data_IF_290294498453
#
_entry.id   IF_290294498453
#
_cell.length_a   1.000
_cell.length_b   1.000
_cell.length_c   1.000
_cell.angle_alpha   90.00
_cell.angle_beta   90.00
_cell.angle_gamma   90.00
#
_symmetry.space_group_name_H-M   'P 1'
#
loop_
_entity.id
_entity.type
_entity.pdbx_description
1 polymer ?
#
# COMPACT_ATOMS: atom_id res chain seq x y z
N UNK A 1 -7.84 12.17 -21.23
CA UNK A 1 -6.72 12.86 -22.07
C UNK A 1 -5.80 14.01 -21.41
N UNK A 2 -6.04 14.80 -21.32
CA UNK A 2 -5.46 15.94 -20.52
C UNK A 2 -4.13 16.14 -19.46
N UNK A 3 -4.30 14.28 -18.94
CA UNK A 3 -3.25 14.25 -18.02
C UNK A 3 -2.39 13.16 -17.88
N UNK A 4 -2.92 12.46 -19.42
CA UNK A 4 -2.24 11.05 -19.64
C UNK A 4 -0.57 11.34 -19.89
N UNK A 5 -0.04 12.50 -20.50
CA UNK A 5 1.19 12.94 -19.94
C UNK A 5 2.14 13.34 -18.59
N UNK A 6 1.21 13.37 -17.81
CA UNK A 6 1.91 13.89 -16.37
C UNK A 6 2.30 12.60 -15.69
N UNK A 7 2.28 11.15 -16.13
CA UNK A 7 2.28 10.49 -15.31
C UNK A 7 4.53 10.73 -14.15
N UNK A 8 4.73 11.25 -14.87
CA UNK A 8 6.23 11.54 -14.59
C UNK A 8 6.39 12.55 -13.14
N UNK A 9 4.78 13.44 -12.87
CA UNK A 9 5.21 13.89 -11.57
C UNK A 9 4.11 13.12 -10.68
N UNK A 10 3.21 12.52 -11.50
CA UNK A 10 2.16 11.77 -10.29
C UNK A 10 2.66 10.82 -9.49
N UNK A 11 3.44 9.68 -10.55
CA UNK A 11 3.88 8.50 -9.50
C UNK A 11 5.10 8.55 -8.27
N UNK A 12 6.15 9.71 -8.79
CA UNK A 12 7.04 10.32 -7.83
C UNK A 12 6.31 11.13 -6.41
N UNK A 13 4.94 11.89 -7.08
CA UNK A 13 4.31 12.43 -5.57
C UNK A 13 3.31 11.16 -4.85
N UNK A 14 3.07 10.82 -5.54
CA UNK A 14 1.95 9.10 -4.71
C UNK A 14 3.16 8.49 -4.13
N UNK A 15 3.95 7.92 -4.58
CA UNK A 15 5.18 7.11 -4.06
C UNK A 15 5.65 8.07 -2.62
N UNK A 16 5.93 9.35 -3.09
CA UNK A 16 6.34 10.15 -1.58
C UNK A 16 5.68 10.11 -0.45
N UNK A 17 4.10 10.52 -0.70
CA UNK A 17 3.52 10.21 -0.12
C UNK A 17 3.28 9.01 0.68
N UNK A 18 3.22 8.41 -0.06
CA UNK A 18 3.11 6.68 0.79
C UNK A 18 4.53 6.29 1.52
N UNK A 19 5.72 7.14 0.78
CA UNK A 19 6.90 6.79 2.10
C UNK A 19 6.85 7.55 2.97
N UNK A 20 6.54 8.49 3.31
CA UNK A 20 6.56 9.98 3.98
C UNK A 20 5.49 8.90 5.39
N UNK A 21 4.72 8.48 4.73
CA UNK A 21 3.38 7.92 5.74
C UNK A 21 4.47 6.45 6.62
N UNK A 22 4.49 5.60 5.95
CA UNK A 22 5.40 4.39 5.67
C UNK A 22 6.92 4.78 6.68
N UNK A 23 7.19 5.81 6.87
CA UNK A 23 8.22 5.82 8.12
C UNK A 23 8.07 5.99 9.04
N UNK A 24 6.89 6.07 9.40
CA UNK A 24 5.99 6.08 10.86
C UNK A 24 5.27 4.73 11.08
N UNK A 25 4.26 4.40 9.90
CA UNK A 25 3.30 3.52 9.98
C UNK A 25 3.98 2.06 8.54
N UNK A 26 3.56 1.10 9.16
CA UNK A 26 3.56 -0.39 8.58
C UNK A 26 3.06 -0.23 7.84
N UNK A 27 3.90 -0.76 6.27
CA UNK A 27 3.05 -1.25 4.96
C UNK A 27 1.89 -1.53 4.38
N UNK A 28 1.19 -2.65 5.31
CA UNK A 28 0.14 -3.26 5.61
C UNK A 28 -1.15 -2.23 5.98
N UNK A 29 -0.80 -0.65 6.13
CA UNK A 29 -1.70 0.33 6.46
C UNK A 29 -2.24 0.63 5.15
N UNK A 30 -1.77 0.29 3.68
CA UNK A 30 -1.91 0.90 2.37
C UNK A 30 -2.41 -0.01 1.13
N UNK A 31 -2.77 -1.46 1.70
CA UNK A 31 -3.08 -2.69 0.92
C UNK A 31 -4.31 -2.00 0.16
N UNK A 32 -5.69 -1.32 1.30
CA UNK A 32 -6.51 -0.87 0.79
C UNK A 32 -6.73 0.27 0.14
N UNK A 33 -5.66 0.57 -0.19
CA UNK A 33 -5.46 2.03 -1.71
C UNK A 33 -4.97 1.38 -2.61
N UNK A 34 -4.98 0.21 -2.59
CA UNK A 34 -3.94 -0.49 -3.88
C UNK A 34 -5.00 -1.01 -5.11
N UNK A 35 -6.16 -0.97 -5.17
CA UNK A 35 -7.57 -0.34 -6.21
C UNK A 35 -7.35 0.29 -6.30
N UNK A 36 -7.27 2.04 -5.26
CA UNK A 36 -7.37 3.20 -5.87
C UNK A 36 -6.26 3.43 -6.70
N UNK A 37 -4.62 3.22 -6.36
CA UNK A 37 -3.44 3.65 -7.50
C UNK A 37 -3.84 2.71 -8.60
N UNK A 38 -4.42 1.42 -8.82
CA UNK A 38 -4.45 0.56 -9.92
C UNK A 38 -5.26 1.12 -11.01
N UNK A 39 -6.74 1.94 -10.72
CA UNK A 39 -7.68 2.75 -11.49
C UNK A 39 -7.24 3.77 -11.70
N UNK A 40 -6.10 4.61 -10.83
CA UNK A 40 -5.21 5.72 -11.48
C UNK A 40 -4.02 5.45 -12.30
N UNK A 41 -3.80 4.27 -12.14
CA UNK A 41 -2.73 3.64 -13.61
C UNK A 41 -3.47 3.47 -14.78
N UNK A 42 -4.29 2.79 -14.69
CA UNK A 42 -5.30 2.52 -15.81
C UNK A 42 -5.23 4.08 -16.33
N UNK A 43 -6.07 4.93 -15.58
CA UNK A 43 -6.46 6.03 -15.94
C UNK A 43 -5.13 7.10 -16.63
N UNK A 44 -4.45 7.27 -16.31
CA UNK A 44 -2.96 7.44 -16.66
C UNK A 44 -2.55 6.99 -18.00
N UNK A 45 -3.16 5.59 -18.44
CA UNK A 45 -2.69 4.70 -19.04
C UNK A 45 -1.44 4.20 -19.61
N UNK A 46 -1.61 3.46 -18.11
CA UNK A 46 -0.64 2.40 -17.46
C UNK A 46 -1.00 1.01 -17.02
N UNK A 47 -0.20 0.28 -16.88
CA UNK A 47 -0.88 -1.80 -16.44
C UNK A 47 -1.31 -0.95 -14.95
N UNK A 48 -1.62 -2.53 -14.29
CA UNK A 48 -1.95 -2.62 -13.15
C UNK A 48 -0.48 -2.89 -12.13
N UNK A 49 0.24 -3.33 -12.73
CA UNK A 49 1.63 -3.44 -11.88
C UNK A 49 2.05 -2.13 -11.41
N UNK A 50 2.38 -1.20 -12.11
CA UNK A 50 2.78 0.06 -11.75
C UNK A 50 1.72 1.09 -10.72
N UNK A 51 0.42 0.87 -10.50
CA UNK A 51 -0.49 1.05 -9.59
C UNK A 51 -0.01 0.39 -7.99
N UNK A 52 0.04 -0.81 -8.46
CA UNK A 52 0.43 -1.35 -7.07
C UNK A 52 1.67 -1.16 -6.66
N UNK A 53 2.71 -1.22 -7.53
CA UNK A 53 4.06 -0.09 -7.26
C UNK A 53 4.05 0.43 -6.87
N UNK A 54 3.71 1.22 -7.33
CA UNK A 54 3.30 3.10 -6.34
C UNK A 54 3.49 2.70 -4.93
N UNK A 55 2.27 2.29 -4.34
CA UNK A 55 1.75 1.53 -3.03
C UNK A 55 3.03 0.62 -2.44
N UNK A 56 3.20 -0.83 -3.34
CA UNK A 56 4.33 -1.94 -2.11
C UNK A 56 5.84 -0.95 -2.23
N UNK A 57 6.21 -0.36 -3.31
CA UNK A 57 7.56 0.42 -3.34
C UNK A 57 7.79 1.59 -2.56
N UNK A 58 6.85 2.64 -2.74
CA UNK A 58 6.46 4.02 -1.76
C UNK A 58 6.41 3.27 -0.46
N UNK A 59 5.73 2.46 0.01
CA UNK A 59 5.41 2.26 1.26
C UNK A 59 6.96 1.17 1.91
N UNK A 60 7.08 0.17 0.88
CA UNK A 60 8.54 -0.44 1.13
C UNK A 60 9.68 0.47 1.83
N UNK A 61 9.95 1.45 1.00
CA UNK A 61 10.86 2.82 0.40
C UNK A 61 10.93 3.18 1.88
N UNK A 62 10.07 3.59 2.79
CA UNK A 62 9.60 4.12 3.93
C UNK A 62 10.04 3.79 5.19
N UNK A 63 9.05 2.39 5.06
CA UNK A 63 9.34 1.31 5.85
C UNK A 63 11.22 1.04 6.30
N UNK A 64 11.55 0.71 5.30
CA UNK A 64 12.73 0.13 5.45
C UNK A 64 14.04 1.08 5.69
N UNK A 65 14.04 1.78 5.36
CA UNK A 65 15.19 3.33 5.78
C UNK A 65 15.07 3.42 7.46
N UNK A 66 13.91 3.30 8.11
CA UNK A 66 13.44 3.48 9.74
C UNK A 66 13.97 4.62 10.10
N UNK A 67 13.33 5.69 9.06
CA UNK A 67 13.71 6.83 9.68
C UNK A 67 12.75 7.83 10.83
N UNK A 68 11.49 7.25 10.95
CA UNK A 68 10.77 7.67 12.44
C UNK A 68 9.75 6.25 12.50
N UNK A 69 10.69 4.93 12.09
CA UNK A 69 9.72 3.21 12.47
C UNK A 69 10.14 3.14 13.91
N UNK A 70 9.00 3.29 14.69
CA UNK A 70 9.01 2.75 15.93
C UNK A 70 9.10 1.09 16.09
N UNK A 71 8.29 0.69 16.04
CA UNK A 71 8.71 -0.65 16.06
C UNK A 71 9.74 -1.78 15.24
N UNK A 72 10.28 -0.84 14.40
CA UNK A 72 11.66 -1.61 14.10
C UNK A 72 12.59 -0.88 14.33
N UNK A 73 12.92 0.62 14.31
CA UNK A 73 14.27 1.37 14.60
C UNK A 73 14.44 1.41 15.29
N UNK A 74 13.37 2.30 16.63
CA UNK A 74 12.90 2.70 17.68
C UNK A 74 13.39 1.54 18.80
N UNK A 75 12.76 0.89 18.81
CA UNK A 75 12.59 -0.59 19.64
C UNK A 75 14.03 -1.21 19.40
N UNK A 76 14.94 -1.12 18.48
CA UNK A 76 16.17 -2.16 17.99
C UNK A 76 17.07 -1.14 18.64
N UNK A 77 16.66 0.52 18.87
CA UNK A 77 18.21 1.45 19.11
C UNK A 77 17.60 1.11 21.14
N UNK A 78 16.47 1.23 21.35
CA UNK A 78 16.13 0.86 22.97
C UNK A 78 16.93 -0.40 23.40
N UNK A 79 16.62 -1.26 22.69
CA UNK A 79 17.38 -3.03 22.88
C UNK A 79 18.75 -2.19 23.44
N UNK A 80 19.28 -1.96 22.12
CA UNK A 80 20.59 -1.83 22.03
C UNK A 80 21.13 -0.84 23.14
N UNK A 81 20.87 0.16 23.74
CA UNK A 81 20.63 0.96 24.77
C UNK A 81 21.22 2.47 24.30
N UNK A 82 21.17 2.44 22.46
CA UNK A 82 21.32 3.67 21.94
C UNK A 82 20.13 5.07 22.14
N UNK A 83 20.69 6.00 21.99
CA UNK A 83 19.71 7.46 21.97
C UNK A 83 18.41 7.10 21.25
N UNK A 84 17.07 6.92 21.00
CA UNK A 84 15.91 7.18 20.52
C UNK A 84 16.39 8.20 19.22
N UNK A 85 15.86 7.68 17.88
CA UNK A 85 16.77 8.39 16.60
C UNK A 85 17.72 8.86 16.11
N UNK A 86 18.81 8.37 16.76
CA UNK A 86 20.08 8.43 16.40
C UNK A 86 20.31 7.91 15.37
N UNK A 87 21.37 9.01 14.43
CA UNK A 87 21.51 8.63 13.08
C UNK A 87 20.48 9.04 12.36
N UNK A 88 19.48 9.80 12.20
CA UNK A 88 18.03 10.04 11.56
C UNK A 88 18.62 10.89 10.48
N UNK A 89 19.34 11.67 10.32
CA UNK A 89 20.12 11.96 9.59
C UNK A 89 20.88 11.27 8.03
N UNK A 90 21.60 10.54 8.39
CA UNK A 90 21.72 9.55 7.42
C UNK A 90 20.51 8.34 7.32
N UNK A 91 19.25 8.00 7.65
CA UNK A 91 18.25 7.60 6.87
C UNK A 91 17.64 8.23 6.89
N UNK A 92 17.48 9.73 6.51
CA UNK A 92 16.92 10.21 5.70
C UNK A 92 17.29 10.58 4.09
N UNK A 93 18.65 10.52 4.21
CA UNK A 93 19.76 10.46 3.32
C UNK A 93 19.60 9.35 2.46
N UNK A 94 19.44 8.01 3.17
CA UNK A 94 19.00 6.65 2.49
C UNK A 94 17.42 6.82 1.80
N UNK A 95 16.49 7.23 3.21
CA UNK A 95 15.47 7.41 2.45
C UNK A 95 15.44 8.02 0.76
N UNK A 96 15.75 9.31 0.75
CA UNK A 96 16.05 10.02 -0.67
C UNK A 96 16.58 9.34 -1.66
N UNK A 97 17.68 8.67 -1.34
CA UNK A 97 17.80 7.95 -2.14
C UNK A 97 17.42 6.77 -2.70
N UNK A 98 16.85 5.85 -1.80
CA UNK A 98 15.80 4.79 -2.39
C UNK A 98 14.34 5.72 -3.02
N UNK A 99 13.54 6.55 -2.75
CA UNK A 99 13.12 7.15 -3.03
C UNK A 99 12.93 7.43 -4.79
N UNK A 100 14.24 8.05 -4.68
CA UNK A 100 15.27 8.46 -6.10
C UNK A 100 15.14 7.21 -6.84
N UNK A 101 16.16 6.04 -6.78
CA UNK A 101 16.39 5.51 -7.61
C UNK A 101 15.12 4.53 -7.45
N UNK A 102 13.82 4.49 -6.89
CA UNK A 102 12.57 3.60 -6.89
C UNK A 102 12.25 4.33 -8.28
N UNK A 103 11.92 5.37 -8.01
CA UNK A 103 11.06 6.33 -8.70
C UNK A 103 11.73 6.06 -10.61
N UNK A 104 13.29 5.90 -10.41
CA UNK A 104 13.94 6.07 -11.55
C UNK A 104 13.39 5.24 -12.27
N UNK A 105 13.59 3.87 -11.68
CA UNK A 105 13.00 2.45 -12.31
C UNK A 105 11.27 2.31 -12.55
N UNK A 106 10.64 3.24 -11.71
CA UNK A 106 8.99 2.94 -12.12
C UNK A 106 8.84 3.73 -12.89
N UNK A 107 9.63 4.92 -13.07
CA UNK A 107 9.50 5.71 -14.60
C UNK A 107 9.71 5.25 -15.53
N UNK A 108 11.08 4.56 -15.73
CA UNK A 108 11.58 4.13 -16.77
C UNK A 108 10.35 2.81 -17.33
N UNK A 109 10.33 2.22 -16.45
CA UNK A 109 9.41 0.85 -16.66
C UNK A 109 7.92 1.84 -17.01
N UNK A 110 7.51 2.44 -16.93
CA UNK A 110 6.38 3.03 -17.06
C UNK A 110 6.17 3.59 -18.37
N UNK A 111 7.40 4.36 -18.53
CA UNK A 111 7.63 4.98 -19.81
C UNK A 111 7.29 3.30 -20.99
N UNK A 112 8.31 3.20 -20.52
CA UNK A 112 8.20 1.39 -21.41
C UNK A 112 6.80 0.87 -22.07
N UNK A 113 6.04 0.25 -21.10
CA UNK A 113 4.82 0.13 -20.98
C UNK A 113 3.92 1.17 -22.09
N UNK A 114 4.19 2.47 -21.48
CA UNK A 114 3.27 3.63 -22.33
C UNK A 114 3.78 3.55 -23.72
N UNK A 115 4.58 3.41 -24.14
CA UNK A 115 5.15 3.06 -25.55
C UNK A 115 4.46 1.59 -26.37
N UNK A 116 4.53 0.56 -25.37
CA UNK A 116 4.30 -0.92 -25.90
C UNK A 116 3.45 -1.49 -24.70
N UNK A 117 2.39 -1.58 -24.50
CA UNK A 117 1.40 -1.86 -23.71
C UNK A 117 1.75 -4.01 -23.59
N UNK A 118 1.89 -4.15 -24.92
CA UNK A 118 2.27 -5.70 -24.79
C UNK A 118 3.40 -6.42 -24.35
N UNK A 119 4.59 -5.16 -23.72
CA UNK A 119 6.01 -5.54 -23.37
C UNK A 119 5.14 -6.05 -21.26
N UNK A 120 3.80 -5.54 -21.06
CA UNK A 120 3.57 -5.36 -19.79
C UNK A 120 3.27 -7.09 -19.28
N UNK A 121 3.76 -7.64 -18.31
CA UNK A 121 3.65 -8.95 -17.97
C UNK A 121 1.95 -8.99 -17.85
N UNK A 122 1.39 -7.69 -16.99
CA UNK A 122 -0.08 -7.99 -17.08
C UNK A 122 -1.24 -7.62 -18.22
N UNK A 123 -0.31 -7.51 -19.20
CA UNK A 123 -1.49 -7.45 -20.42
C UNK A 123 -2.56 -8.10 -20.62
N UNK A 124 -2.06 -9.31 -20.51
CA UNK A 124 -3.70 -10.23 -21.20
C UNK A 124 -4.98 -10.08 -19.89
N UNK A 125 -4.09 -9.87 -18.26
CA UNK A 125 -4.96 -10.11 -17.00
C UNK A 125 -6.25 -8.46 -17.43
N UNK A 126 -5.22 -7.59 -17.18
CA UNK A 126 -5.69 -6.19 -17.44
C UNK A 126 -6.27 -6.04 -18.58
N UNK A 127 -6.48 -6.33 -20.16
CA UNK A 127 -7.12 -6.59 -20.68
C UNK A 127 -8.66 -6.87 -20.54
N UNK A 128 -7.95 -8.35 -20.19
CA UNK A 128 -10.04 -8.75 -19.65
C UNK A 128 -10.60 -7.97 -18.27
N UNK A 129 -9.69 -7.25 -17.64
CA UNK A 129 -10.30 -6.08 -16.74
C UNK A 129 -10.33 -5.39 -17.31
N UNK A 130 -9.97 -4.41 -17.84
CA UNK A 130 -10.57 -3.32 -19.13
C UNK A 130 -11.97 -3.96 -19.87
N UNK A 131 -11.82 -5.04 -20.28
CA UNK A 131 -12.87 -5.81 -21.18
C UNK A 131 -14.41 -5.70 -20.39
N UNK A 132 -14.11 -5.96 -18.65
CA UNK A 132 -15.19 -6.01 -17.65
C UNK A 132 -15.69 -4.70 -17.39
N UNK A 133 -14.32 -3.87 -16.58
CA UNK A 133 -14.93 -2.64 -17.18
C UNK A 133 -15.01 -1.51 -18.15
N UNK A 134 -14.88 -1.57 -19.01
CA UNK A 134 -15.46 -0.91 -21.05
C UNK A 134 -16.68 -1.58 -21.20
N UNK A 135 -17.76 -2.18 -20.42
CA UNK A 135 -18.84 -2.85 -19.88
C UNK A 135 -19.55 -1.65 -19.49
N UNK A 136 -18.93 -1.79 -18.67
CA UNK A 136 -19.42 -0.14 -17.75
C UNK A 136 -18.97 1.13 -18.41
N UNK A 137 -19.86 1.72 -19.63
CA UNK A 137 -19.65 2.73 -20.65
C UNK A 137 -19.47 3.97 -19.66
N UNK A 138 -18.11 4.47 -19.83
CA UNK A 138 -17.84 5.66 -19.19
C UNK A 138 -18.41 7.15 -19.72
N UNK A 139 -19.27 7.21 -20.58
CA UNK A 139 -20.25 7.83 -20.94
C UNK A 139 -21.40 7.83 -19.89
N UNK A 140 -21.24 6.96 -19.11
CA UNK A 140 -22.97 7.11 -18.28
C UNK A 140 -22.24 7.16 -17.01
N UNK A 141 -21.35 7.30 -16.39
CA UNK A 141 -21.03 8.44 -15.50
C UNK A 141 -20.86 9.81 -15.79
N UNK A 142 -22.01 9.82 -16.12
CA UNK A 142 -22.47 11.57 -16.07
C UNK A 142 -21.99 12.33 -15.06
N UNK A 143 -22.46 13.74 -15.01
CA UNK A 143 -22.25 14.92 -14.01
C UNK A 143 -21.71 14.66 -12.84
N UNK A 144 -20.77 15.17 -12.19
CA UNK A 144 -20.66 15.13 -10.36
C UNK A 144 -21.69 15.53 -10.34
N UNK A 145 -22.65 14.27 -9.48
CA UNK A 145 -24.08 14.55 -8.96
C UNK A 145 -23.64 14.95 -7.17
N UNK A 146 -24.48 15.42 -6.84
CA UNK A 146 -24.39 15.65 -4.97
C UNK A 146 -23.98 14.75 -4.45
N UNK A 147 -24.29 13.30 -4.57
CA UNK A 147 -24.25 12.02 -4.01
C UNK A 147 -23.28 11.39 -4.45
N UNK A 148 -22.40 11.78 -5.69
CA UNK A 148 -21.21 11.34 -5.76
C UNK A 148 -20.38 12.06 -5.05
N UNK A 149 -20.18 13.81 -4.93
CA UNK A 149 -19.74 14.38 -4.48
C UNK A 149 -19.53 13.83 -2.71
N UNK A 150 -20.71 13.43 -2.06
CA UNK A 150 -20.96 12.92 -1.17
C UNK A 150 -19.76 11.21 -0.77
N UNK A 151 -20.32 11.05 -1.70
CA UNK A 151 -19.28 9.84 -1.43
C UNK A 151 -17.65 9.65 -1.71
N UNK A 152 -17.27 10.65 -2.99
CA UNK A 152 -15.86 11.33 -2.14
C UNK A 152 -15.26 11.88 -0.98
N UNK A 153 -16.57 12.45 -0.43
CA UNK A 153 -16.53 13.23 0.91
C UNK A 153 -16.10 12.56 1.88
N UNK A 154 -17.62 11.13 2.20
CA UNK A 154 -16.91 9.76 2.93
C UNK A 154 -15.32 9.25 2.55
N UNK A 155 -15.34 8.61 1.51
CA UNK A 155 -13.46 8.49 1.08
C UNK A 155 -12.70 9.14 1.62
N UNK A 156 -12.97 10.60 1.59
CA UNK A 156 -11.74 11.35 1.83
C UNK A 156 -11.96 11.50 3.53
N UNK A 157 -12.65 11.70 4.04
CA UNK A 157 -12.90 12.14 5.49
C UNK A 157 -12.47 10.82 6.35
N UNK A 158 -13.36 9.16 5.98
CA UNK A 158 -12.43 8.52 6.49
C UNK A 158 -11.01 7.89 6.17
N UNK A 159 -9.80 8.06 5.15
CA UNK A 159 -8.85 8.18 4.59
C UNK A 159 -8.37 8.96 5.97
N UNK A 160 -8.69 10.48 6.34
CA UNK A 160 -7.88 11.81 6.79
C UNK A 160 -7.94 10.45 8.31
N UNK A 161 -9.09 9.63 8.97
CA UNK A 161 -9.32 9.61 9.58
C UNK A 161 -8.57 8.09 10.25
N UNK A 162 -8.26 7.67 9.05
CA UNK A 162 -7.24 6.33 9.54
C UNK A 162 -6.04 6.93 9.56
N UNK A 163 -5.56 8.06 8.91
CA UNK A 163 -4.04 8.54 8.75
C UNK A 163 -3.94 9.06 10.47
N UNK A 164 -4.93 9.60 10.69
CA UNK A 164 -4.89 10.61 11.90
C UNK A 164 -5.06 9.15 13.01
N UNK A 165 -5.70 8.05 12.97
CA UNK A 165 -6.53 7.14 14.07
C UNK A 165 -4.95 6.41 13.73
N UNK A 166 -3.76 6.11 12.88
CA UNK A 166 -2.62 5.30 12.70
C UNK A 166 -1.60 6.17 13.61
N UNK A 167 -1.63 7.78 13.48
CA UNK A 167 -0.25 8.47 13.72
C UNK A 167 -0.54 8.88 15.54
N UNK A 168 -1.98 9.20 15.80
CA UNK A 168 -1.82 9.59 17.03
C UNK A 168 -2.41 9.14 17.86
N UNK A 169 -3.10 8.25 17.73
CA UNK A 169 -4.30 6.79 18.47
C UNK A 169 -3.67 5.42 18.46
N UNK A 170 -2.89 5.35 17.86
CA UNK A 170 -1.80 3.75 18.11
C UNK A 170 -3.00 3.03 17.58
N UNK A 171 -3.98 3.51 16.30
CA UNK A 171 -5.03 2.47 15.90
C UNK A 171 -4.00 1.10 15.51
N UNK A 172 -4.73 0.01 15.52
CA UNK A 172 -4.18 -1.68 14.72
C UNK A 172 -4.96 -1.76 13.84
N UNK A 173 -4.56 -2.84 13.55
CA UNK A 173 -5.26 -3.49 12.34
C UNK A 173 -7.05 -3.80 12.33
N UNK A 174 -7.34 -4.03 13.99
CA UNK A 174 -8.79 -3.96 14.11
C UNK A 174 -9.55 -2.79 13.75
N UNK A 175 -9.09 -1.54 14.01
CA UNK A 175 -9.81 0.10 14.21
C UNK A 175 -9.62 0.28 12.54
N UNK A 176 -8.74 0.01 12.04
CA UNK A 176 -8.35 0.61 10.23
C UNK A 176 -9.86 -0.23 9.45
N UNK A 177 -9.47 -2.39 9.70
CA UNK A 177 -10.68 -2.75 9.43
C UNK A 177 -12.29 -2.41 9.85
N UNK A 178 -12.43 -1.38 10.44
CA UNK A 178 -13.84 -1.38 11.32
C UNK A 178 -13.52 -0.23 10.45
N UNK A 179 -13.30 0.38 10.44
CA UNK A 179 -13.55 1.88 9.23
C UNK A 179 -13.32 1.67 8.33
N UNK A 180 -12.56 0.76 7.30
CA UNK A 180 -12.79 0.14 6.03
C UNK A 180 -14.32 -0.79 6.00
N UNK A 181 -14.78 -0.99 7.20
CA UNK A 181 -16.21 -1.59 6.85
C UNK A 181 -17.25 -0.79 7.09
N UNK A 182 -17.07 0.51 7.74
CA UNK A 182 -17.94 1.39 7.82
C UNK A 182 -18.38 2.39 6.47
N UNK A 183 -16.88 2.68 5.78
CA UNK A 183 -17.23 3.51 4.77
C UNK A 183 -17.87 2.48 3.87
N UNK A 184 -17.64 1.42 3.61
CA UNK A 184 -18.27 0.34 2.76
C UNK A 184 -19.61 0.39 3.46
N UNK A 185 -20.19 0.81 4.49
CA UNK A 185 -21.39 0.98 4.92
C UNK A 185 -22.33 2.36 4.08
N UNK A 186 -21.37 3.35 4.82
CA UNK A 186 -21.65 4.83 4.45
C UNK A 186 -21.31 5.09 3.12
N UNK A 187 -20.79 4.86 2.35
CA UNK A 187 -20.74 4.96 0.36
C UNK A 187 -22.38 4.45 0.00
N UNK A 188 -22.56 2.66 0.67
CA UNK A 188 -23.25 2.02 0.29
C UNK A 188 -24.97 3.07 0.16
N UNK A 189 -24.94 3.35 1.27
CA UNK A 189 -26.28 4.12 1.45
C UNK A 189 -26.41 5.15 0.95
N UNK A 190 -24.98 6.01 0.98
CA UNK A 190 -24.94 6.95 0.51
C UNK A 190 -25.50 7.07 -1.36
N UNK A 191 -25.00 5.49 -1.50
CA UNK A 191 -25.38 4.93 -3.09
C UNK A 191 -26.66 4.86 -3.57
N UNK A 192 -27.99 4.70 -2.02
CA UNK A 192 -29.07 4.75 -2.42
C UNK A 192 -29.01 3.26 -2.32
N UNK A 193 -27.93 2.12 -1.65
CA UNK A 193 -28.27 0.76 -2.00
C UNK A 193 -28.99 -0.13 -0.74
N UNK A 194 -29.65 -0.96 -0.73
CA UNK A 194 -30.49 -2.03 0.33
C UNK A 194 -29.53 -2.22 0.86
N UNK A 195 -29.87 -2.62 3.06
CA UNK A 195 -29.09 -3.19 3.49
C UNK A 195 -28.37 -4.56 2.88
N UNK A 196 -29.18 -5.42 2.26
CA UNK A 196 -29.07 -6.48 1.55
C UNK A 196 -28.47 -6.43 0.71
N UNK A 197 -27.80 -5.71 -0.02
CA UNK A 197 -27.47 -5.39 -1.22
C UNK A 197 -26.13 -4.87 -0.50
N UNK A 198 -25.37 -3.79 0.16
CA UNK A 198 -24.18 -3.93 1.12
C UNK A 198 -24.37 -4.69 1.34
N UNK A 199 -24.65 -6.07 2.31
CA UNK A 199 -24.31 -6.98 3.16
C UNK A 199 -23.41 -8.11 1.56
N UNK A 200 -24.66 -8.02 0.72
CA UNK A 200 -23.90 -9.04 -0.12
C UNK A 200 -22.93 -8.25 -0.94
N UNK A 201 -22.73 -7.24 -1.35
CA UNK A 201 -21.30 -6.34 -1.42
C UNK A 201 -20.45 -6.75 -0.65
N UNK A 202 -20.46 -6.65 0.64
CA UNK A 202 -19.31 -7.09 1.34
C UNK A 202 -18.68 -8.11 1.39
N UNK A 203 -19.96 -9.14 1.49
CA UNK A 203 -19.60 -10.64 1.38
C UNK A 203 -18.73 -11.16 -0.03
N UNK A 204 -19.38 -10.20 -0.98
CA UNK A 204 -18.36 -10.53 -2.75
C UNK A 204 -17.05 -10.14 -2.14
N UNK A 205 -16.91 -9.07 -2.01
CA UNK A 205 -15.52 -8.55 -1.34
C UNK A 205 -14.92 -9.60 -0.80
N UNK A 206 -15.43 -9.57 0.70
CA UNK A 206 -14.22 -10.46 1.13
C UNK A 206 -14.04 -12.26 0.51
N UNK A 207 -15.04 -12.76 -0.44
CA UNK A 207 -14.33 -13.69 -1.20
C UNK A 207 -13.64 -13.30 -2.12
N UNK A 208 -13.27 -12.39 -2.75
CA UNK A 208 -12.09 -12.38 -3.50
C UNK A 208 -10.76 -11.72 -2.86
N UNK A 209 -10.76 -11.47 -0.96
CA UNK A 209 -9.82 -11.76 -0.35
C UNK A 209 -9.33 -13.17 0.38
N UNK A 210 -10.07 -14.14 -0.19
CA UNK A 210 -10.12 -15.84 0.67
C UNK A 210 -8.14 -15.88 0.48
N UNK A 211 -8.22 -16.03 -0.80
CA UNK A 211 -6.85 -16.00 -0.76
C UNK A 211 -5.59 -16.06 -0.31
N UNK A 212 -5.71 -14.62 -0.26
CA UNK A 212 -4.58 -14.00 0.24
C UNK A 212 -4.73 -14.16 1.84
N UNK A 213 -6.07 -14.29 2.32
CA UNK A 213 -6.24 -14.48 3.77
C UNK A 213 -5.61 -15.86 4.27
N UNK A 214 -5.86 -16.78 3.21
CA UNK A 214 -5.24 -18.74 3.25
C UNK A 214 -3.43 -18.55 3.55
N UNK A 215 -2.80 -17.39 2.15
CA UNK A 215 -1.50 -16.81 2.03
C UNK A 215 -1.34 -16.66 3.82
N UNK A 216 -1.82 -15.24 4.13
CA UNK A 216 -0.94 -14.78 5.28
C UNK A 216 -1.17 -15.73 6.25
N UNK A 217 -2.46 -16.15 6.62
CA UNK A 217 -2.48 -17.81 7.53
C UNK A 217 -1.58 -18.42 7.99
N UNK A 218 -1.43 -18.92 6.63
CA UNK A 218 0.20 -20.16 6.64
C UNK A 218 1.19 -19.14 7.19
N UNK A 219 1.61 -18.29 6.35
CA UNK A 219 2.87 -17.63 6.89
C UNK A 219 2.83 -17.48 8.44
N UNK A 220 1.72 -16.58 8.68
CA UNK A 220 1.50 -16.41 10.59
C UNK A 220 1.79 -17.80 10.72
N UNK A 221 1.37 -19.02 11.02
CA UNK A 221 1.16 -20.24 11.42
C UNK A 221 3.08 -20.90 11.32
N UNK A 222 3.55 -20.45 10.08
CA UNK A 222 5.09 -21.04 10.41
C UNK A 222 5.34 -19.66 11.09
N UNK A 223 5.19 -18.79 11.05
CA UNK A 223 6.25 -17.65 12.42
C UNK A 223 6.00 -18.57 13.52
N UNK A 224 4.92 -18.65 13.56
CA UNK A 224 4.80 -18.91 14.83
C UNK A 224 5.32 -20.43 15.58
N UNK A 225 5.09 -21.49 14.62
CA UNK A 225 5.70 -23.09 14.94
C UNK A 225 7.18 -22.64 15.19
N UNK A 226 8.12 -22.01 14.16
CA UNK A 226 9.70 -21.81 14.56
C UNK A 226 9.40 -20.82 15.69
N UNK A 227 9.15 -19.96 16.36
CA UNK A 227 8.65 -19.28 17.84
C UNK A 227 8.66 -20.24 18.77
N UNK A 228 7.80 -21.37 18.58
CA UNK A 228 7.10 -22.43 19.78
C UNK A 228 8.19 -22.77 19.83
N UNK A 229 8.53 -23.59 18.63
CA UNK A 229 9.71 -24.09 18.48
C UNK A 229 11.32 -23.95 18.89
N UNK A 230 11.13 -22.75 19.53
CA UNK A 230 12.48 -22.30 19.55
C UNK A 230 13.57 -22.12 18.64
N UNK A 231 13.30 -21.97 17.45
CA UNK A 231 14.29 -22.39 16.07
C UNK A 231 14.49 -21.03 15.55
N UNK A 232 13.51 -19.81 16.46
CA UNK A 232 13.26 -18.64 15.61
C UNK A 232 14.78 -17.95 16.37
N UNK A 233 15.27 -18.38 17.51
CA UNK A 233 16.73 -17.83 18.53
C UNK A 233 17.50 -18.42 17.78
N UNK A 234 18.17 -19.48 17.43
CA UNK A 234 18.78 -20.66 16.98
C UNK A 234 19.22 -20.00 15.75
N UNK A 235 17.76 -19.38 14.53
CA UNK A 235 18.48 -18.73 13.49
C UNK A 235 18.95 -16.98 13.56
N UNK A 236 18.36 -16.54 14.59
CA UNK A 236 18.81 -14.93 14.76
C UNK A 236 19.82 -15.57 15.42
N UNK A 237 20.70 -16.14 15.82
CA UNK A 237 22.11 -16.49 16.60
C UNK A 237 23.16 -17.03 15.36
N UNK A 238 22.71 -17.95 14.15
CA UNK A 238 23.27 -18.17 13.39
C UNK A 238 23.91 -17.07 12.46
N UNK A 239 22.78 -16.05 12.16
CA UNK A 239 22.49 -15.14 11.52
C UNK A 239 23.68 -13.75 11.93
N UNK A 240 23.57 -13.72 12.95
CA UNK A 240 24.36 -13.15 13.94
C UNK A 240 26.09 -13.31 13.44
N UNK A 241 26.06 -14.33 14.16
CA UNK A 241 27.43 -14.98 14.05
C UNK A 241 27.97 -14.16 13.06
N UNK A 242 27.34 -14.60 11.41
CA UNK A 242 27.66 -14.57 10.27
C UNK A 242 27.73 -13.13 9.84
N UNK A 243 27.27 -12.24 10.80
CA UNK A 243 27.35 -10.89 10.26
C UNK A 243 28.82 -10.35 11.40
N UNK A 244 29.11 -10.94 12.20
CA UNK A 244 30.67 -10.67 13.30
C UNK A 244 31.61 -10.66 12.61
N UNK A 245 31.47 -11.86 11.46
CA UNK A 245 32.81 -12.15 10.43
C UNK A 245 32.70 -10.91 9.10
N UNK A 246 32.10 -10.01 8.73
CA UNK A 246 32.10 -8.69 8.25
C UNK A 246 32.57 -7.42 9.07
N UNK A 247 34.00 -7.29 8.28
CA UNK A 247 34.52 -6.01 8.75
C UNK A 247 33.58 -5.00 9.08
N UNK A 248 33.91 -4.33 10.11
CA UNK A 248 32.84 -3.07 10.84
C UNK A 248 33.99 -1.82 9.88
N UNK A 249 33.40 -1.61 8.49
CA UNK A 249 33.92 -0.05 7.99
C UNK A 249 33.89 1.17 9.04
#
# INVERSE_FOLDING_TARGET
RKFSNRFYIFIPMLTLIFTLIATNQGVNLFIPFVPITVMLSFALGLDSLVGVSIILLGGAVGFSTGTLQPSTTLLAQEIAGLVPFSGIWYRAICLVVFWGVTNLFLIRYAMKIKKNPQLSPMYDLDLQSEMKASTTDLSSFGELTGRRIAILAALVITLSIIVYGGLKLDWDMAEFAAMFLWLGIVVGLLAGKSFSDIAKGIVAGSKTMLGAVMIVGSARSIALILTDGGVMDTIVHVLAGGLDLVPTV
#
